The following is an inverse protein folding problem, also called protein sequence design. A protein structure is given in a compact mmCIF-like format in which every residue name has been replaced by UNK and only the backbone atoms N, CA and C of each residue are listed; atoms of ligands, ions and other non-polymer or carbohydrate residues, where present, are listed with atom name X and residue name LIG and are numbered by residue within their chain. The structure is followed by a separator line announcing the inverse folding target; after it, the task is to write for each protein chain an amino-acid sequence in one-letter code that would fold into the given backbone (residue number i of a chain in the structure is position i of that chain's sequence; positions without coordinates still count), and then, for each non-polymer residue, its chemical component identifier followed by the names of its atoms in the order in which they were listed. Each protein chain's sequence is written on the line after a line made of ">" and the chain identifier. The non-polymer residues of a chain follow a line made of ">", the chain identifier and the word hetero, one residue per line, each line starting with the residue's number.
data_IF_764428859809
#
_entry.id   IF_764428859809
#
_cell.length_a   1.000
_cell.length_b   1.000
_cell.length_c   1.000
_cell.angle_alpha   90.00
_cell.angle_beta   90.00
_cell.angle_gamma   90.00
#
_symmetry.space_group_name_H-M   'P 1'
#
loop_
_entity.id
_entity.type
_entity.pdbx_description
1 polymer ?
#
# COMPACT_ATOMS: atom_id res chain seq x y z
N UNK A 1 16.84 -4.36 12.57
CA UNK A 1 16.07 -5.07 12.02
C UNK A 1 15.49 -5.96 13.28
N UNK A 2 14.36 -5.58 13.31
CA UNK A 2 13.63 -6.21 14.85
C UNK A 2 14.18 -7.76 15.03
N UNK A 3 14.35 -8.96 13.96
CA UNK A 3 14.56 -9.98 13.53
C UNK A 3 16.10 -10.24 13.96
N UNK A 4 16.95 -9.59 14.04
CA UNK A 4 18.65 -9.37 14.46
C UNK A 4 18.30 -9.00 15.94
N UNK A 5 17.19 -8.16 16.25
CA UNK A 5 17.28 -7.53 17.98
C UNK A 5 16.47 -8.75 18.85
N UNK A 6 15.98 -9.92 18.37
CA UNK A 6 15.51 -11.09 18.60
C UNK A 6 16.57 -11.83 19.48
N UNK A 7 18.02 -11.75 18.97
CA UNK A 7 19.95 -11.83 19.68
C UNK A 7 19.76 -13.05 19.60
N UNK A 8 20.37 -13.73 21.10
CA UNK A 8 20.67 -15.18 20.98
C UNK A 8 19.50 -15.51 22.01
N UNK A 9 18.49 -14.92 22.49
CA UNK A 9 17.35 -15.86 22.86
C UNK A 9 16.49 -16.17 21.90
N UNK A 10 16.90 -17.09 20.69
CA UNK A 10 16.30 -17.34 19.98
C UNK A 10 14.90 -18.10 20.13
N UNK A 11 13.52 -17.00 20.32
CA UNK A 11 12.51 -18.12 20.41
C UNK A 11 12.25 -19.86 19.17
N UNK A 12 11.50 -20.54 19.99
CA UNK A 12 11.33 -21.70 18.92
C UNK A 12 10.34 -21.06 17.59
N UNK A 13 9.51 -20.28 17.75
CA UNK A 13 8.81 -19.43 16.76
C UNK A 13 8.21 -17.95 17.32
N UNK A 14 8.32 -17.70 16.18
CA UNK A 14 7.77 -16.15 15.61
C UNK A 14 6.17 -15.74 15.80
N UNK A 15 5.85 -15.23 16.12
CA UNK A 15 3.67 -15.26 15.68
C UNK A 15 3.65 -13.87 15.23
N UNK A 16 3.63 -14.05 13.63
CA UNK A 16 3.03 -12.83 13.10
C UNK A 16 1.42 -12.41 13.15
N UNK A 17 0.97 -11.43 13.39
CA UNK A 17 -0.16 -10.80 13.66
C UNK A 17 -1.09 -10.41 12.06
N UNK A 18 -0.54 -10.52 11.04
CA UNK A 18 -0.64 -10.68 9.51
C UNK A 18 -2.13 -11.22 9.05
N UNK A 19 -2.87 -10.73 8.09
CA UNK A 19 -3.95 -11.19 7.77
C UNK A 19 -5.59 -11.17 8.46
N UNK A 20 -5.21 -10.68 9.74
CA UNK A 20 -6.33 -10.69 10.59
C UNK A 20 -6.84 -9.19 10.06
N UNK A 21 -6.88 -8.43 9.27
CA UNK A 21 -7.71 -7.39 8.61
C UNK A 21 -8.43 -8.23 7.43
N UNK A 22 -7.58 -9.22 6.78
CA UNK A 22 -8.59 -9.59 5.77
C UNK A 22 -9.48 -10.63 6.17
N UNK A 23 -8.99 -11.16 7.14
CA UNK A 23 -9.82 -12.61 7.58
C UNK A 23 -11.30 -12.06 8.33
N UNK A 24 -10.80 -10.79 9.72
CA UNK A 24 -11.95 -10.44 10.36
C UNK A 24 -12.35 -9.02 9.95
N UNK A 25 -11.43 -8.72 8.91
CA UNK A 25 -12.44 -7.68 8.24
C UNK A 25 -11.85 -5.90 8.56
N UNK A 26 -11.95 -5.60 7.22
CA UNK A 26 -11.26 -4.04 7.34
C UNK A 26 -13.07 -2.86 7.38
N UNK A 27 -12.44 -1.61 7.30
CA UNK A 27 -13.38 -0.71 7.17
C UNK A 27 -14.81 -0.45 6.96
N UNK A 28 -14.31 -1.06 5.33
CA UNK A 28 -15.41 -1.50 4.20
C UNK A 28 -15.57 0.09 3.79
N UNK A 29 -15.54 1.07 4.11
CA UNK A 29 -15.90 2.31 3.62
C UNK A 29 -15.92 2.71 2.07
N UNK A 30 -15.13 2.61 1.88
CA UNK A 30 -14.50 2.59 0.11
C UNK A 30 -15.67 1.31 -0.90
N UNK A 31 -15.07 0.16 -0.26
CA UNK A 31 -16.03 -0.66 -0.75
C UNK A 31 -17.76 -0.40 -0.43
N UNK A 32 -18.43 -0.18 0.51
CA UNK A 32 -19.43 0.55 0.29
C UNK A 32 -19.87 1.99 -0.37
N UNK A 33 -18.91 2.83 -0.88
CA UNK A 33 -18.74 3.95 -1.60
C UNK A 33 -19.07 3.18 -3.17
N UNK A 34 -17.97 2.76 -3.44
CA UNK A 34 -18.31 1.82 -4.84
C UNK A 34 -19.57 1.15 -5.39
N UNK A 35 -20.17 0.23 -3.98
CA UNK A 35 -21.08 -0.57 -4.40
C UNK A 35 -22.10 0.53 -4.24
N UNK A 36 -22.63 1.65 -3.55
CA UNK A 36 -23.65 2.70 -3.93
C UNK A 36 -23.63 3.64 -4.86
N UNK A 37 -22.72 3.71 -5.59
CA UNK A 37 -21.84 4.57 -6.30
C UNK A 37 -22.57 3.87 -7.84
N UNK A 38 -22.42 2.90 -7.84
CA UNK A 38 -22.59 1.42 -8.93
C UNK A 38 -24.33 1.11 -8.96
N UNK A 39 -24.68 1.20 -7.59
CA UNK A 39 -26.53 1.30 -7.23
C UNK A 39 -27.27 2.33 -7.74
N UNK A 40 -26.96 3.96 -7.31
CA UNK A 40 -27.73 4.48 -8.46
C UNK A 40 -27.06 5.12 -9.56
N UNK A 41 -26.75 4.37 -10.00
CA UNK A 41 -25.78 4.71 -11.64
C UNK A 41 -24.58 5.94 -11.72
N UNK A 42 -24.54 5.98 -10.62
CA UNK A 42 -23.06 7.16 -10.58
C UNK A 42 -21.46 7.05 -11.47
N UNK A 43 -21.59 5.54 -11.22
CA UNK A 43 -20.37 5.58 -11.88
C UNK A 43 -19.88 5.89 -13.08
N UNK A 44 -20.45 6.09 -13.94
CA UNK A 44 -19.98 6.52 -15.41
C UNK A 44 -19.39 8.22 -15.82
N UNK A 45 -20.25 8.74 -14.27
CA UNK A 45 -19.99 10.03 -13.92
C UNK A 45 -18.13 10.10 -13.70
N UNK A 46 -18.46 9.19 -12.46
CA UNK A 46 -17.31 9.29 -11.22
C UNK A 46 -16.05 9.36 -12.47
N UNK A 47 -16.53 8.22 -13.44
CA UNK A 47 -15.33 7.62 -14.28
C UNK A 47 -14.81 8.60 -15.28
N UNK A 48 -15.83 9.70 -15.60
CA UNK A 48 -15.78 10.55 -16.41
C UNK A 48 -14.70 12.00 -15.78
N UNK A 49 -15.38 11.87 -14.76
CA UNK A 49 -14.51 13.17 -13.44
C UNK A 49 -12.89 12.46 -13.10
N UNK A 50 -12.63 10.95 -13.29
CA UNK A 50 -11.27 10.72 -12.90
C UNK A 50 -10.81 10.57 -14.37
N UNK A 51 -11.17 10.33 -15.55
CA UNK A 51 -10.78 10.67 -16.90
C UNK A 51 -10.05 12.15 -16.93
N UNK A 52 -10.93 12.98 -16.64
CA UNK A 52 -10.20 14.47 -16.79
C UNK A 52 -9.33 14.75 -15.43
N UNK A 53 -9.20 14.09 -14.86
CA UNK A 53 -8.27 13.99 -13.83
C UNK A 53 -7.09 13.09 -13.24
N UNK A 54 -7.11 12.12 -14.61
CA UNK A 54 -5.85 11.57 -14.90
C UNK A 54 -4.37 12.22 -15.04
N UNK A 55 -3.98 12.99 -15.06
CA UNK A 55 -2.92 14.03 -15.02
C UNK A 55 -2.49 14.12 -13.61
N UNK A 56 -3.83 14.50 -12.56
CA UNK A 56 -3.71 15.03 -10.85
C UNK A 56 -3.59 13.76 -10.45
N UNK A 57 -2.43 13.26 -10.42
CA UNK A 57 -1.96 12.25 -9.49
C UNK A 57 -1.45 12.79 -8.48
N UNK A 58 -0.56 11.65 -7.85
CA UNK A 58 0.23 12.02 -6.18
C UNK A 58 1.05 13.04 -6.88
N UNK A 59 1.59 13.32 -7.91
CA UNK A 59 3.07 13.89 -8.26
C UNK A 59 2.56 15.44 -7.96
N UNK A 60 1.43 15.80 -8.21
CA UNK A 60 0.79 17.08 -8.30
C UNK A 60 0.52 17.66 -6.81
N UNK A 61 0.21 16.95 -6.22
CA UNK A 61 0.31 17.18 -4.68
C UNK A 61 -1.02 18.74 -4.38
N UNK A 62 -1.74 18.59 -5.33
CA UNK A 62 -2.62 19.76 -5.76
C UNK A 62 -4.46 19.14 -4.84
N UNK A 63 -5.13 20.29 -4.85
CA UNK A 63 -6.74 20.25 -4.58
C UNK A 63 -7.25 18.89 -5.18
N UNK A 64 -6.87 18.89 -6.93
CA UNK A 64 -7.84 18.09 -7.61
C UNK A 64 -6.80 16.95 -7.30
N UNK A 65 -5.87 16.81 -7.11
CA UNK A 65 -4.76 15.32 -7.24
C UNK A 65 -5.46 14.55 -5.53
N UNK A 66 -5.89 15.23 -5.04
CA UNK A 66 -6.52 14.96 -3.53
C UNK A 66 -7.84 13.75 -3.81
N UNK A 67 -8.63 15.22 -4.59
CA UNK A 67 -10.25 14.21 -5.91
C UNK A 67 -9.45 13.36 -6.13
N UNK A 68 -8.85 13.13 -7.24
CA UNK A 68 -8.62 12.21 -7.65
C UNK A 68 -7.99 10.86 -7.07
N UNK A 69 -7.17 10.83 -6.26
CA UNK A 69 -6.88 10.09 -5.20
C UNK A 69 -8.15 9.50 -4.60
N UNK A 70 -8.93 10.08 -4.35
CA UNK A 70 -10.43 9.87 -3.43
C UNK A 70 -11.41 9.08 -4.22
N UNK A 71 -11.57 9.61 -5.83
CA UNK A 71 -11.93 8.67 -6.78
C UNK A 71 -11.27 7.61 -7.09
N UNK A 72 -10.36 7.07 -7.50
CA UNK A 72 -9.22 6.40 -7.34
C UNK A 72 -9.42 5.10 -6.53
N UNK A 73 -9.53 5.59 -5.10
CA UNK A 73 -9.84 3.90 -4.37
C UNK A 73 -11.01 3.89 -4.49
N UNK A 74 -12.14 4.67 -4.85
CA UNK A 74 -13.23 4.36 -4.99
C UNK A 74 -13.67 3.54 -6.49
N UNK A 75 -13.67 3.89 -7.63
CA UNK A 75 -13.09 3.39 -8.61
C UNK A 75 -12.40 1.66 -8.85
N UNK A 76 -11.10 1.65 -8.17
CA UNK A 76 -10.19 0.65 -8.33
C UNK A 76 -9.99 0.10 -7.14
N UNK A 77 -11.51 -0.37 -6.78
CA UNK A 77 -11.36 -1.23 -5.53
C UNK A 77 -10.66 -2.38 -5.41
N UNK A 78 -10.60 -3.23 -6.34
CA UNK A 78 -10.30 -4.44 -6.64
C UNK A 78 -8.39 -4.33 -6.38
N UNK A 79 -8.10 -3.47 -6.97
CA UNK A 79 -6.56 -3.14 -7.19
C UNK A 79 -5.54 -2.90 -5.84
N UNK A 80 -6.40 -2.43 -5.29
CA UNK A 80 -5.17 -2.18 -3.78
C UNK A 80 -5.06 -0.62 -4.07
N UNK A 81 -4.11 -0.15 -2.95
CA UNK A 81 -3.82 1.25 -3.02
C UNK A 81 -2.77 1.62 -3.71
N UNK A 82 -3.05 2.34 -5.06
CA UNK A 82 -1.94 2.83 -5.95
C UNK A 82 -1.09 3.87 -5.32
N UNK A 83 0.20 3.17 -4.81
CA UNK A 83 0.75 4.19 -4.09
C UNK A 83 2.72 3.68 -4.83
N UNK A 84 3.44 4.84 -4.99
CA UNK A 84 4.63 4.91 -5.89
C UNK A 84 4.23 5.61 -7.19
N UNK A 85 5.05 5.32 -7.87
CA UNK A 85 4.76 5.86 -9.10
C UNK A 85 3.39 5.58 -9.97
N UNK A 86 3.13 6.37 -11.10
CA UNK A 86 2.15 6.23 -11.53
C UNK A 86 2.46 6.14 -12.93
N UNK A 87 1.65 5.61 -13.74
CA UNK A 87 2.26 4.79 -15.02
C UNK A 87 2.86 5.79 -16.29
N UNK A 88 2.42 6.92 -16.07
CA UNK A 88 2.55 8.42 -16.81
C UNK A 88 3.62 8.66 -16.07
N UNK A 89 4.30 8.39 -15.11
CA UNK A 89 5.60 9.18 -14.34
C UNK A 89 6.90 7.86 -14.72
N UNK A 90 5.92 6.78 -14.20
CA UNK A 90 6.90 5.41 -15.08
C UNK A 90 7.04 5.38 -16.54
N UNK A 91 6.45 5.99 -17.43
CA UNK A 91 6.63 5.85 -18.91
C UNK A 91 8.10 7.01 -19.04
N UNK A 92 7.63 7.91 -17.95
CA UNK A 92 8.38 9.63 -18.02
C UNK A 92 10.03 9.05 -17.77
N UNK A 93 10.24 8.33 -16.89
CA UNK A 93 11.50 7.82 -16.46
C UNK A 93 12.24 6.59 -17.43
N UNK A 94 11.48 6.33 -18.27
CA UNK A 94 12.00 5.18 -18.95
C UNK A 94 12.27 5.62 -19.96
N UNK A 95 13.84 4.97 -20.36
CA UNK A 95 14.29 5.03 -21.91
C UNK A 95 13.35 4.47 -22.82
N UNK A 96 12.47 2.85 -22.85
CA UNK A 96 11.53 2.41 -23.67
C UNK A 96 10.76 2.17 -23.09
N UNK A 97 9.39 2.99 -22.71
CA UNK A 97 8.57 2.56 -22.07
C UNK A 97 7.23 1.93 -22.69
N UNK A 98 7.46 1.84 -23.97
CA UNK A 98 6.46 0.43 -24.74
C UNK A 98 7.01 -0.81 -24.59
N UNK A 99 8.29 -1.16 -24.24
CA UNK A 99 9.18 -2.58 -24.49
C UNK A 99 9.38 -2.76 -22.92
N UNK A 100 9.58 -1.58 -22.03
CA UNK A 100 9.89 -2.37 -20.61
C UNK A 100 8.36 -1.70 -19.51
N UNK A 101 7.22 -1.37 -20.35
CA UNK A 101 6.52 -1.21 -19.20
C UNK A 101 5.11 -2.03 -19.66
N UNK A 102 4.11 -2.87 -19.16
CA UNK A 102 2.93 -3.22 -19.35
C UNK A 102 2.05 -2.31 -18.28
N UNK A 103 1.20 -1.81 -18.39
CA UNK A 103 -0.20 -1.48 -17.53
C UNK A 103 -0.74 -2.53 -16.81
N UNK A 104 -1.10 -2.67 -15.46
CA UNK A 104 -2.15 -2.99 -14.87
C UNK A 104 -2.90 -3.05 -15.14
N UNK A 105 -3.81 -4.20 -15.62
CA UNK A 105 -5.14 -4.38 -16.10
C UNK A 105 -5.93 -3.88 -14.89
N UNK A 106 -7.03 -3.20 -15.08
CA UNK A 106 -8.03 -2.92 -14.16
C UNK A 106 -8.90 -3.80 -13.75
N UNK A 107 -9.22 -4.25 -13.13
CA UNK A 107 -9.93 -5.66 -12.28
C UNK A 107 -11.32 -5.09 -12.25
N UNK A 108 -12.30 -5.21 -12.88
CA UNK A 108 -13.70 -4.89 -12.95
C UNK A 108 -14.98 -6.10 -11.73
N UNK A 109 -15.07 -5.77 -10.67
CA UNK A 109 -15.69 -6.29 -9.93
C UNK A 109 -17.73 -6.37 -10.27
N UNK A 110 -17.80 -8.02 -10.54
CA UNK A 110 -19.24 -8.01 -10.53
C UNK A 110 -19.64 -7.94 -9.51
N UNK A 111 -20.98 -6.65 -9.45
CA UNK A 111 -21.46 -5.85 -8.45
C UNK A 111 -22.81 -6.91 -8.16
N UNK A 112 -22.87 -8.11 -7.58
CA UNK A 112 -24.26 -8.81 -7.39
C UNK A 112 -24.91 -8.19 -5.36
N UNK A 113 -23.80 -8.47 -4.88
CA UNK A 113 -24.23 -7.77 -3.28
C UNK A 113 -23.35 -6.99 -2.50
N UNK A 114 -23.13 -6.28 -1.89
CA UNK A 114 -22.37 -5.58 -1.07
C UNK A 114 -21.36 -6.88 -0.57
N UNK A 115 -22.25 -7.64 0.31
CA UNK A 115 -21.25 -8.63 0.91
C UNK A 115 -20.45 -9.25 -0.41
N UNK A 116 -20.83 -9.40 -1.51
CA UNK A 116 -19.97 -10.33 -2.54
C UNK A 116 -18.96 -9.81 -2.49
N UNK A 117 -19.25 -8.01 -3.20
CA UNK A 117 -18.12 -7.28 -3.21
C UNK A 117 -17.05 -7.09 -1.81
N UNK A 118 -17.53 -7.17 -0.73
CA UNK A 118 -16.60 -6.65 0.12
C UNK A 118 -15.56 -8.13 0.33
N UNK A 119 -16.40 -9.02 -0.06
CA UNK A 119 -15.09 -10.61 -0.20
C UNK A 119 -14.32 -10.42 -0.92
N UNK A 120 -14.83 -10.22 -2.20
CA UNK A 120 -13.44 -9.64 -3.42
C UNK A 120 -12.85 -9.03 -3.24
N UNK A 121 -13.08 -7.54 -2.71
CA UNK A 121 -12.26 -6.73 -2.21
C UNK A 121 -10.80 -7.47 -1.27
N UNK A 122 -11.49 -7.74 0.02
CA UNK A 122 -10.02 -8.84 1.01
C UNK A 122 -9.32 -9.47 0.34
N UNK A 123 -9.93 -10.63 -0.35
CA UNK A 123 -9.31 -11.10 -0.99
C UNK A 123 -8.13 -10.85 -1.94
N UNK A 124 -9.22 -10.05 -3.21
CA UNK A 124 -7.83 -9.56 -4.24
C UNK A 124 -7.16 -8.17 -3.91
N UNK A 125 -7.59 -7.21 -3.40
CA UNK A 125 -6.98 -5.86 -3.01
C UNK A 125 -6.16 -5.95 -1.99
N UNK A 126 -6.20 -6.95 -0.80
CA UNK A 126 -5.64 -6.83 0.13
C UNK A 126 -4.98 -8.31 0.23
N UNK A 127 -5.11 -9.17 0.20
CA UNK A 127 -4.51 -10.31 0.56
C UNK A 127 -3.31 -11.02 -0.57
N UNK A 128 -4.17 -10.60 -1.66
CA UNK A 128 -3.44 -11.77 -2.63
C UNK A 128 -2.19 -9.99 -3.07
N UNK A 129 -2.82 -8.77 -3.04
CA UNK A 129 -1.49 -8.06 -3.76
C UNK A 129 -0.49 -7.44 -2.29
N UNK A 130 -1.10 -7.18 -1.32
CA UNK A 130 -0.48 -6.39 0.04
C UNK A 130 -0.08 -7.74 0.68
N UNK A 131 -0.69 -8.48 1.27
CA UNK A 131 -0.43 -9.27 2.35
C UNK A 131 0.92 -10.38 1.56
N UNK A 132 0.43 -11.31 0.62
CA UNK A 132 1.24 -12.14 0.35
C UNK A 132 2.31 -11.91 -0.59
N UNK A 133 2.50 -10.65 -1.81
CA UNK A 133 3.27 -10.56 -2.32
C UNK A 133 4.61 -9.44 -1.72
N UNK A 134 3.87 -8.59 -0.46
CA UNK A 134 5.02 -7.70 -0.23
C UNK A 134 4.95 -7.72 1.28
N UNK A 135 4.50 -8.42 2.32
CA UNK A 135 4.22 -8.30 3.92
C UNK A 135 4.60 -9.06 4.02
N UNK A 136 4.29 -10.77 3.99
CA UNK A 136 4.64 -12.06 4.12
C UNK A 136 6.26 -12.33 3.33
N UNK A 137 6.09 -11.84 2.05
CA UNK A 137 7.46 -12.16 1.27
C UNK A 137 8.82 -11.99 1.96
N UNK A 138 8.29 -9.96 2.42
CA UNK A 138 9.57 -9.44 3.42
C UNK A 138 9.77 -10.03 4.95
N UNK A 139 8.50 -10.17 5.39
CA UNK A 139 8.89 -10.37 6.76
C UNK A 139 8.71 -12.18 6.86
N UNK A 140 9.00 -13.03 6.47
CA UNK A 140 9.72 -14.28 5.76
C UNK A 140 11.29 -14.46 5.63
N UNK A 141 11.46 -13.45 4.03
CA UNK A 141 12.79 -13.53 4.01
C UNK A 141 13.44 -12.99 4.86
N UNK A 142 13.09 -11.88 5.94
CA UNK A 142 14.21 -11.57 7.00
C UNK A 142 14.02 -12.66 8.24
N UNK A 143 12.93 -12.78 8.57
CA UNK A 143 13.02 -14.02 9.73
C UNK A 143 14.05 -14.94 8.97
N UNK A 144 14.42 -15.81 7.87
CA UNK A 144 15.04 -16.76 7.40
C UNK A 144 16.53 -16.18 7.12
N UNK A 145 16.89 -15.02 6.69
CA UNK A 145 17.78 -14.71 6.92
C UNK A 145 18.52 -14.23 8.31
N UNK A 146 17.71 -14.31 9.48
CA UNK A 146 18.34 -14.37 10.68
C UNK A 146 18.24 -15.86 11.55
N UNK A 147 18.06 -16.63 10.60
CA UNK A 147 17.24 -17.81 11.37
C UNK A 147 16.49 -18.32 12.04
N UNK A 148 15.20 -17.71 12.05
CA UNK A 148 14.16 -17.24 12.47
C UNK A 148 12.81 -17.77 12.48
N UNK A 149 12.17 -19.01 12.99
CA UNK A 149 10.86 -19.15 12.15
C UNK A 149 9.69 -18.27 12.34
N UNK A 150 9.26 -18.24 11.75
CA UNK A 150 8.00 -16.97 11.75
C UNK A 150 6.37 -17.72 10.95
N UNK A 151 5.45 -18.15 11.54
CA UNK A 151 3.86 -18.41 11.38
C UNK A 151 3.52 -17.48 11.63
N UNK A 152 2.33 -17.32 10.98
CA UNK A 152 1.10 -16.34 10.86
C UNK A 152 -0.38 -17.15 11.23
N UNK A 153 -0.85 -17.12 12.55
CA UNK A 153 -2.13 -18.01 13.44
C UNK A 153 -3.56 -17.67 12.28
N UNK A 154 -3.29 -15.88 11.94
CA UNK A 154 -5.11 -15.42 11.44
C UNK A 154 -4.59 -16.10 9.93
N UNK A 155 -3.62 -16.46 8.87
CA UNK A 155 -2.84 -17.32 8.08
C UNK A 155 -3.69 -18.64 7.42
N UNK A 156 -4.32 -19.47 8.87
CA UNK A 156 -4.67 -20.02 8.84
C UNK A 156 -5.55 -21.12 7.26
N UNK A 157 -5.71 -22.55 7.14
CA UNK A 157 -6.67 -22.35 6.11
C UNK A 157 -8.26 -22.33 6.37
N UNK A 158 -8.01 -23.07 7.37
CA UNK A 158 -9.45 -23.66 8.27
C UNK A 158 -10.21 -22.25 9.19
N UNK A 159 -9.68 -21.68 9.58
CA UNK A 159 -9.57 -20.11 10.15
C UNK A 159 -10.32 -19.29 8.92
N UNK A 160 -9.52 -19.51 7.58
CA UNK A 160 -10.09 -18.77 6.55
C UNK A 160 -11.12 -19.02 5.83
N UNK A 161 -11.80 -20.50 5.38
CA UNK A 161 -12.91 -21.08 5.46
C UNK A 161 -13.85 -21.08 6.50
N UNK A 162 -13.63 -21.04 7.66
CA UNK A 162 -14.79 -20.93 8.36
C UNK A 162 -15.24 -19.20 8.44
N UNK A 163 -14.52 -18.09 8.08
CA UNK A 163 -14.37 -16.47 8.05
C UNK A 163 -15.02 -16.21 6.83
N UNK A 164 -14.57 -17.49 5.71
CA UNK A 164 -15.32 -16.82 4.87
C UNK A 164 -17.19 -16.82 4.44
N UNK A 165 -17.22 -18.02 5.22
CA UNK A 165 -18.74 -18.23 5.60
C UNK A 165 -19.65 -17.27 6.22
N UNK A 166 -19.29 -16.28 7.41
CA UNK A 166 -19.40 -15.29 7.89
C UNK A 166 -20.45 -14.05 7.63
N UNK A 167 -21.19 -13.89 7.99
CA UNK A 167 -21.87 -12.77 6.99
C UNK A 167 -20.88 -11.37 7.28
N UNK A 168 -21.25 -10.80 6.41
CA UNK A 168 -20.23 -9.50 6.33
C UNK A 168 -20.47 -8.64 7.70
N UNK A 169 -21.73 -8.41 8.77
CA UNK A 169 -22.04 -7.61 9.58
C UNK A 169 -21.12 -8.30 10.79
N UNK A 170 -20.53 -9.81 11.01
CA UNK A 170 -19.38 -9.84 11.63
C UNK A 170 -18.43 -9.57 11.53
N UNK A 171 -17.63 -9.28 10.47
CA UNK A 171 -16.32 -8.89 9.79
C UNK A 171 -16.62 -7.48 10.27
N UNK A 172 -17.02 -6.57 9.33
CA UNK A 172 -17.81 -4.74 9.50
C UNK A 172 -18.96 -4.87 9.60
N UNK A 173 -19.45 -4.11 10.94
CA UNK A 173 -20.76 -4.00 11.34
C UNK A 173 -20.91 -2.34 11.46
N UNK A 174 -22.43 -2.40 10.21
CA UNK A 174 -22.70 -0.75 10.31
C UNK A 174 -24.12 -1.23 10.14
N UNK A 175 -25.37 0.08 10.81
CA UNK A 175 -26.38 -0.33 10.88
C UNK A 175 -27.52 -0.81 9.58
N UNK A 176 -26.08 -0.10 8.20
CA UNK A 176 -26.46 -0.13 7.04
C UNK A 176 -25.53 -0.20 6.46
N UNK A 177 -25.32 -0.43 4.65
CA UNK A 177 -24.36 -0.17 3.65
C UNK A 177 -23.82 1.13 3.92
N UNK A 178 -24.97 2.02 3.51
CA UNK A 178 -24.65 4.11 3.69
C UNK A 178 -23.95 4.53 5.18
N UNK A 179 -24.29 3.54 6.13
CA UNK A 179 -23.62 3.76 7.42
C UNK A 179 -22.19 3.69 7.35
N UNK A 180 -21.91 2.35 6.90
CA UNK A 180 -20.65 2.01 6.18
C UNK A 180 -19.65 3.00 5.59
N UNK A 181 -20.31 3.69 4.51
CA UNK A 181 -19.84 4.56 3.69
C UNK A 181 -19.61 5.57 4.15
N UNK A 182 -20.51 5.89 5.30
CA UNK A 182 -20.06 7.32 5.99
C UNK A 182 -19.55 7.04 7.16
N UNK A 183 -18.51 5.56 7.05
CA UNK A 183 -17.42 5.60 8.02
C UNK A 183 -18.10 5.15 9.81
N UNK A 184 -19.33 4.76 9.59
CA UNK A 184 -20.08 4.56 10.72
C UNK A 184 -20.21 3.14 10.82
N UNK A 185 -18.81 2.45 11.08
CA UNK A 185 -18.82 0.95 11.26
C UNK A 185 -17.58 0.84 12.11
N UNK A 186 -17.76 -0.51 12.86
CA UNK A 186 -17.01 -1.44 13.43
C UNK A 186 -16.26 -2.58 12.61
N UNK A 187 -14.96 -2.39 11.98
CA UNK A 187 -14.07 -3.39 11.64
C UNK A 187 -13.44 -4.39 12.50
N UNK A 188 -13.21 -5.50 12.44
CA UNK A 188 -13.17 -6.85 13.04
C UNK A 188 -13.87 -7.07 14.24
N UNK A 189 -15.33 -7.40 13.83
CA UNK A 189 -16.45 -6.64 15.20
C UNK A 189 -16.26 -8.14 15.90
N UNK A 190 -16.26 -8.85 14.36
CA UNK A 190 -16.16 -10.49 16.10
C UNK A 190 -14.93 -10.45 16.64
N UNK A 191 -13.65 -10.04 16.67
CA UNK A 191 -12.89 -10.32 17.40
C UNK A 191 -12.46 -9.25 18.69
N UNK A 192 -13.04 -7.82 18.19
CA UNK A 192 -13.28 -6.96 19.30
C UNK A 192 -14.09 -7.45 19.83
N UNK A 193 -15.60 -7.70 19.53
CA UNK A 193 -16.86 -8.34 20.92
C UNK A 193 -16.70 -9.50 21.38
N UNK A 194 -15.72 -10.49 20.90
CA UNK A 194 -14.97 -11.91 21.46
C UNK A 194 -14.00 -11.35 23.03
N UNK A 195 -13.13 -10.89 22.61
CA UNK A 195 -12.11 -10.13 23.43
C UNK A 195 -12.42 -9.07 23.89
N UNK A 196 -13.40 -8.49 24.48
CA UNK A 196 -13.98 -7.70 24.90
C UNK A 196 -13.74 -7.50 26.26
N UNK A 197 -14.24 -8.43 26.72
CA UNK A 197 -13.72 -9.01 28.26
C UNK A 197 -12.16 -9.12 28.58
N UNK A 198 -12.16 -9.36 27.82
CA UNK A 198 -10.43 -10.31 28.21
C UNK A 198 -9.35 -9.04 27.73
N UNK A 199 -9.78 -7.78 27.28
CA UNK A 199 -8.99 -6.78 26.66
C UNK A 199 -9.38 -5.30 27.84
N UNK A 200 -8.42 -4.61 27.50
CA UNK A 200 -8.60 -3.34 28.34
C UNK A 200 -9.54 -2.76 27.13
N UNK A 201 -10.47 -2.00 27.77
CA UNK A 201 -11.05 -0.87 26.79
C UNK A 201 -10.42 0.09 25.68
N UNK A 202 -9.21 0.28 25.90
CA UNK A 202 -7.99 1.44 25.74
C UNK A 202 -7.49 0.46 24.25
N UNK A 203 -7.50 -0.93 23.91
CA UNK A 203 -7.40 -1.77 22.79
C UNK A 203 -8.62 -1.80 22.44
N UNK A 204 -9.77 -2.75 22.74
CA UNK A 204 -10.79 -3.34 21.80
C UNK A 204 -11.54 -1.63 21.54
N UNK A 205 -11.60 -0.66 21.72
CA UNK A 205 -12.12 0.89 21.34
C UNK A 205 -11.02 1.46 20.32
N UNK A 206 -9.82 1.52 20.35
CA UNK A 206 -8.80 1.94 19.72
C UNK A 206 -9.31 2.24 18.44
N UNK A 207 -9.23 3.38 17.46
CA UNK A 207 -9.61 3.35 16.12
C UNK A 207 -8.30 2.61 15.37
N UNK A 208 -8.39 2.20 14.23
CA UNK A 208 -7.20 1.60 13.50
C UNK A 208 -6.65 2.95 13.16
N UNK A 209 -5.24 2.39 13.14
CA UNK A 209 -4.15 3.40 13.23
C UNK A 209 -3.21 3.00 12.15
N UNK A 210 -3.23 3.59 11.10
CA UNK A 210 -2.65 2.99 9.97
C UNK A 210 -1.04 3.25 10.29
N UNK A 211 -0.01 1.99 10.17
CA UNK A 211 1.27 2.32 10.45
C UNK A 211 1.87 2.44 8.66
N UNK A 212 2.12 3.77 8.64
CA UNK A 212 3.14 3.33 7.56
C UNK A 212 4.70 3.74 7.71
N UNK A 213 5.41 3.19 7.40
CA UNK A 213 6.62 3.67 7.00
C UNK A 213 7.18 4.83 7.07
N UNK A 214 7.70 5.95 8.06
CA UNK A 214 8.00 7.37 7.92
C UNK A 214 8.75 7.17 7.17
N UNK A 215 8.91 7.26 5.85
CA UNK A 215 9.29 7.44 4.45
C UNK A 215 9.74 9.21 4.37
N UNK A 216 9.33 9.56 4.82
CA UNK A 216 9.81 11.23 4.66
C UNK A 216 10.89 11.39 5.93
N UNK A 217 11.35 10.81 7.25
CA UNK A 217 11.96 11.01 7.68
C UNK A 217 13.15 10.25 7.60
N UNK A 218 12.94 9.35 6.94
CA UNK A 218 13.91 8.96 6.07
C UNK A 218 15.27 9.81 5.51
N UNK A 219 14.91 10.34 4.72
CA UNK A 219 15.16 11.46 3.63
C UNK A 219 15.01 12.68 3.90
N UNK A 220 14.74 13.02 5.09
CA UNK A 220 14.81 13.86 5.86
C UNK A 220 16.39 15.25 5.96
N UNK A 221 17.28 14.08 5.90
CA UNK A 221 18.71 14.35 5.81
C UNK A 221 19.54 14.97 4.63
N UNK A 222 19.78 16.40 4.90
CA UNK A 222 20.41 16.80 3.25
C UNK A 222 21.39 16.26 2.57
N UNK A 223 22.44 15.84 3.43
CA UNK A 223 23.88 15.22 3.16
C UNK A 223 23.22 13.70 2.79
N UNK A 224 22.84 13.35 3.59
CA UNK A 224 22.46 11.94 2.62
C UNK A 224 21.54 12.12 1.28
N UNK A 225 20.15 12.70 1.07
CA UNK A 225 19.95 13.07 0.02
C UNK A 225 20.92 13.32 -1.09
N UNK A 226 21.96 14.01 -0.75
CA UNK A 226 22.87 14.83 -1.29
C UNK A 226 23.57 13.18 -2.35
N UNK A 227 24.18 12.87 -0.92
CA UNK A 227 25.24 11.07 -1.50
C UNK A 227 23.84 10.25 -2.57
N UNK A 228 23.11 10.06 -1.86
CA UNK A 228 21.93 9.13 -2.61
C UNK A 228 21.33 9.64 -4.19
N UNK A 229 21.28 11.08 -4.39
CA UNK A 229 21.25 11.23 -5.60
C UNK A 229 22.48 11.17 -6.60
N UNK A 230 23.65 11.50 -5.78
CA UNK A 230 24.57 11.43 -6.80
C UNK A 230 25.07 9.47 -7.08
N UNK A 231 24.72 8.81 -5.87
CA UNK A 231 24.62 7.59 -6.06
C UNK A 231 23.78 7.03 -7.06
N UNK A 232 22.72 7.38 -7.53
CA UNK A 232 21.44 6.98 -8.02
C UNK A 232 22.40 7.39 -9.57
N UNK A 233 22.20 9.19 -9.78
CA UNK A 233 22.91 9.13 -10.94
C UNK A 233 24.38 8.26 -11.63
N UNK A 234 24.97 8.16 -10.64
CA UNK A 234 25.93 6.91 -11.10
C UNK A 234 25.74 5.73 -11.91
N UNK A 235 24.76 5.50 -11.45
CA UNK A 235 24.15 4.02 -11.64
C UNK A 235 24.89 3.76 -13.12
N UNK A 236 24.72 2.09 -13.61
CA UNK A 236 24.34 2.10 -15.10
C UNK A 236 23.24 2.15 -15.35
N UNK A 237 22.22 1.43 -14.64
CA UNK A 237 20.98 1.59 -15.06
C UNK A 237 20.37 2.94 -15.94
N UNK A 238 21.14 3.82 -15.46
CA UNK A 238 20.70 5.04 -16.30
C UNK A 238 21.12 5.22 -17.44
N UNK A 239 22.02 3.86 -18.31
CA UNK A 239 21.89 3.70 -19.72
C UNK A 239 21.82 3.17 -20.20
N UNK A 240 21.33 2.09 -19.51
CA UNK A 240 20.50 1.03 -20.13
C UNK A 240 18.82 1.41 -20.20
N UNK A 241 18.41 1.77 -18.77
CA UNK A 241 16.75 1.95 -18.82
C UNK A 241 16.39 2.82 -18.43
N UNK A 242 16.65 3.64 -17.46
CA UNK A 242 16.45 5.20 -16.81
C UNK A 242 16.96 6.21 -17.89
N UNK A 243 15.91 7.38 -18.22
CA UNK A 243 16.17 8.62 -18.55
C UNK A 243 17.15 9.21 -17.83
N UNK A 244 18.30 9.61 -17.68
CA UNK A 244 18.74 10.51 -16.85
C UNK A 244 18.45 11.82 -16.37
N UNK A 245 18.46 12.43 -17.54
CA UNK A 245 17.21 13.45 -17.37
C UNK A 245 16.42 13.78 -16.56
N UNK A 246 15.55 13.10 -16.32
CA UNK A 246 13.99 12.73 -15.89
C UNK A 246 13.94 12.61 -14.52
N UNK A 247 14.94 11.43 -13.93
CA UNK A 247 15.51 11.00 -12.88
C UNK A 247 16.16 12.17 -12.22
N UNK A 248 17.15 13.22 -12.95
CA UNK A 248 17.65 14.21 -12.40
C UNK A 248 16.47 15.17 -11.85
N UNK A 249 15.30 15.63 -12.84
CA UNK A 249 14.43 15.81 -12.55
C UNK A 249 13.46 15.72 -11.20
N UNK A 250 13.45 14.39 -11.23
CA UNK A 250 12.56 14.01 -10.33
C UNK A 250 13.37 14.28 -8.74
N UNK A 251 14.66 13.92 -8.52
CA UNK A 251 15.18 14.06 -7.68
C UNK A 251 15.44 15.25 -6.90
N UNK A 252 15.50 16.52 -7.98
CA UNK A 252 15.42 17.98 -7.53
C UNK A 252 13.72 18.37 -7.21
N UNK A 253 12.80 17.61 -7.71
CA UNK A 253 11.65 18.02 -7.58
C UNK A 253 11.12 17.84 -6.11
N UNK A 254 11.98 16.15 -5.95
CA UNK A 254 11.71 15.58 -4.30
C UNK A 254 12.76 16.66 -3.16
N UNK A 255 13.75 17.22 -3.46
CA UNK A 255 14.24 18.23 -2.83
C UNK A 255 13.17 18.91 -2.37
N UNK A 256 12.53 20.05 -3.10
CA UNK A 256 11.50 20.84 -2.79
C UNK A 256 10.31 20.05 -1.94
N UNK A 257 9.83 19.23 -2.32
CA UNK A 257 8.84 18.72 -1.26
C UNK A 257 9.39 18.05 0.25
N UNK A 258 10.81 17.63 0.28
CA UNK A 258 11.80 17.33 1.45
C UNK A 258 12.21 18.50 2.39
N UNK A 259 12.48 19.60 2.06
CA UNK A 259 12.41 21.06 2.42
C UNK A 259 11.23 21.64 2.80
N UNK A 260 9.68 21.71 2.35
CA UNK A 260 8.72 21.92 2.95
C UNK A 260 7.80 21.73 3.82
N UNK A 261 7.82 22.22 4.92
CA UNK A 261 6.97 22.05 6.58
C UNK A 261 5.48 22.12 5.26
N UNK A 262 5.06 21.02 6.28
CA UNK A 262 3.04 21.12 5.94
C UNK A 262 3.23 20.20 4.88
N UNK A 263 1.83 20.78 3.93
CA UNK A 263 1.50 19.69 2.84
C UNK A 263 0.53 18.76 3.29
N UNK A 264 0.18 18.06 2.05
CA UNK A 264 -0.84 16.94 1.58
C UNK A 264 0.01 15.92 2.45
N UNK A 265 -0.22 15.25 3.34
CA UNK A 265 0.42 14.07 3.94
C UNK A 265 0.96 12.84 3.14
N UNK A 266 -0.17 12.61 2.83
CA UNK A 266 -0.56 11.24 1.18
C UNK A 266 0.50 11.56 -0.21
N UNK A 267 0.71 12.77 -0.09
CA UNK A 267 1.41 13.51 -1.30
C UNK A 267 3.02 13.27 -0.98
N UNK A 268 3.25 14.03 0.14
CA UNK A 268 4.49 13.61 0.68
C UNK A 268 5.38 12.25 1.06
N UNK A 269 4.08 11.55 1.63
CA UNK A 269 4.56 9.81 1.80
C UNK A 269 4.97 9.28 0.57
N UNK A 270 4.31 9.47 -0.51
CA UNK A 270 4.08 9.09 -1.59
C UNK A 270 5.35 8.97 -2.06
N UNK A 271 5.85 10.73 -2.43
CA UNK A 271 6.87 11.01 -3.09
C UNK A 271 8.41 10.58 -2.26
N UNK A 272 8.24 10.43 -1.11
CA UNK A 272 9.69 9.60 -0.41
C UNK A 272 9.18 8.31 -0.66
N UNK A 273 8.08 7.13 -0.74
CA UNK A 273 8.10 6.12 -1.03
C UNK A 273 8.79 5.89 -2.65
N UNK A 274 8.19 6.71 -3.77
CA UNK A 274 8.92 7.09 -5.00
C UNK A 274 10.42 6.90 -5.41
N UNK A 275 10.89 7.65 -4.35
CA UNK A 275 12.64 8.17 -4.25
C UNK A 275 13.31 6.91 -3.10
N UNK A 276 12.55 6.33 -2.72
CA UNK A 276 12.93 4.84 -1.93
C UNK A 276 13.19 3.79 -2.68
N UNK A 277 12.01 3.78 -3.46
CA UNK A 277 11.56 2.41 -4.94
C UNK A 277 12.96 2.68 -6.18
N UNK A 278 13.17 4.05 -6.30
CA UNK A 278 14.36 4.39 -7.18
C UNK A 278 15.56 3.91 -6.63
N UNK A 279 15.40 4.19 -5.21
CA UNK A 279 17.08 4.23 -4.54
C UNK A 279 17.24 2.38 -4.35
N UNK A 280 16.24 1.86 -4.44
CA UNK A 280 16.44 0.58 -3.75
C UNK A 280 16.56 -0.42 -5.22
N UNK A 281 15.78 0.16 -6.55
CA UNK A 281 15.92 -0.54 -7.60
C UNK A 281 17.18 -0.12 -8.06
N UNK A 282 18.07 1.19 -7.89
CA UNK A 282 19.37 0.96 -8.27
C UNK A 282 20.25 0.36 -7.09
N UNK A 283 20.17 -0.22 -5.84
CA UNK A 283 21.20 -0.91 -5.14
C UNK A 283 20.88 -2.29 -5.38
N UNK A 284 19.52 -2.85 -6.41
CA UNK A 284 19.30 -3.91 -6.58
C UNK A 284 20.22 -4.13 -8.06
N UNK A 285 20.46 -3.04 -8.63
CA UNK A 285 21.33 -2.94 -10.07
C UNK A 285 22.84 -3.44 -9.95
N UNK A 286 23.05 -2.23 -9.20
CA UNK A 286 24.20 -2.82 -8.63
C UNK A 286 25.08 -3.83 -8.10
N UNK A 287 24.15 -4.45 -7.03
CA UNK A 287 24.63 -5.82 -6.61
C UNK A 287 24.22 -7.00 -7.41
N UNK A 288 23.31 -7.19 -8.26
CA UNK A 288 23.01 -8.35 -9.10
C UNK A 288 22.94 -7.81 -10.24
N UNK A 289 23.09 -6.69 -10.67
CA UNK A 289 23.97 -6.81 -12.36
C UNK A 289 24.79 -6.22 -12.36
N UNK A 290 25.09 -5.49 -12.02
CA UNK A 290 26.65 -4.84 -12.10
C UNK A 290 27.96 -5.58 -10.94
N UNK A 291 27.45 -6.78 -10.45
CA UNK A 291 27.74 -7.13 -9.42
C UNK A 291 28.71 -6.59 -8.19
N UNK A 292 28.48 -5.13 -8.00
CA UNK A 292 28.99 -3.92 -7.17
C UNK A 292 28.30 -4.14 -5.45
N UNK A 293 29.28 -4.63 -4.30
CA UNK A 293 29.11 -4.75 -2.86
C UNK A 293 28.67 -3.18 -3.03
N UNK A 294 27.25 -2.97 -2.41
CA UNK A 294 26.87 -1.46 -2.17
C UNK A 294 26.72 -1.32 -0.20
N UNK A 295 27.87 -0.66 0.01
CA UNK A 295 27.71 -0.15 1.38
C UNK A 295 27.35 1.06 1.34
N UNK A 296 26.65 1.63 2.65
CA UNK A 296 25.74 2.81 2.89
C UNK A 296 26.00 3.33 4.07
#
# INVERSE_FOLDING_TARGET
>A
CAMRMIGDDKPDVILGGDGSDQYFGTSGREVALHYLSARIGLRPLLRGISRLLEHETFDTGGKLSRINFHLDKILHILEGERFGFSDSALCALLQNPKEDFEPVKSLWPDIHSFEHLYAQHAILSDLETVINRIILFKASSMARMFGNNLTYPFMDLELFHFLQELPVGLKCRGNSVLDIARGRSVSKYLLKHHYKPLLPEAITLKKKQGGFAPMPLFFRDRARRAFFKEFILASGIMDNYLRRDAVKKFLTDYEQVAEKEGGWFWHRQNKALQYFNLLTLVVWWEEFVEGHEVKF
#
